data_IF_472759742162
#
_entry.id   IF_472759742162
#
_cell.length_a   1.000
_cell.length_b   1.000
_cell.length_c   1.000
_cell.angle_alpha   90.00
_cell.angle_beta   90.00
_cell.angle_gamma   90.00
#
_symmetry.space_group_name_H-M   'P 1'
#
loop_
_entity.id
_entity.type
_entity.pdbx_description
1 polymer ?
#
# COMPACT_ATOMS: atom_id res chain seq x y z
N UNK A 1 0.44 -39.07 -6.29
CA UNK A 1 1.47 -38.21 -7.46
C UNK A 1 0.67 -37.15 -7.86
N UNK A 2 1.05 -36.03 -7.82
CA UNK A 2 0.17 -34.75 -8.01
C UNK A 2 -0.18 -33.87 -7.18
N UNK A 3 0.64 -32.67 -6.91
CA UNK A 3 0.64 -31.55 -5.97
C UNK A 3 1.72 -30.36 -6.18
N UNK A 4 2.75 -30.67 -6.50
CA UNK A 4 4.15 -29.76 -6.94
C UNK A 4 3.78 -28.80 -7.86
N UNK A 5 3.28 -28.75 -9.03
CA UNK A 5 3.46 -27.83 -10.49
C UNK A 5 2.73 -26.06 -9.67
N UNK A 6 1.88 -26.02 -9.03
CA UNK A 6 1.11 -24.71 -8.74
C UNK A 6 2.51 -23.56 -8.44
N UNK A 7 3.24 -23.99 -7.52
CA UNK A 7 4.12 -23.28 -6.53
C UNK A 7 5.33 -22.79 -7.40
N UNK A 8 5.74 -23.95 -8.63
CA UNK A 8 7.16 -22.98 -9.32
C UNK A 8 6.76 -22.01 -10.24
N UNK A 9 5.45 -22.29 -11.09
CA UNK A 9 5.06 -21.09 -11.61
C UNK A 9 5.15 -19.53 -11.28
N UNK A 10 4.30 -19.33 -10.07
CA UNK A 10 4.30 -18.30 -9.24
C UNK A 10 5.84 -17.31 -9.06
N UNK A 11 6.45 -18.75 -8.10
CA UNK A 11 7.76 -18.06 -8.31
C UNK A 11 8.60 -17.84 -9.42
N UNK A 12 8.82 -17.99 -10.92
CA UNK A 12 9.00 -17.56 -11.80
C UNK A 12 9.01 -16.48 -12.23
N UNK A 13 7.42 -16.12 -12.19
CA UNK A 13 6.91 -14.41 -12.91
C UNK A 13 7.29 -13.73 -11.71
N UNK A 14 7.92 -13.89 -10.32
CA UNK A 14 7.93 -13.41 -9.19
C UNK A 14 9.75 -12.63 -9.37
N UNK A 15 10.39 -13.96 -10.16
CA UNK A 15 11.51 -13.43 -10.50
C UNK A 15 12.14 -12.25 -11.47
N UNK A 16 11.40 -12.68 -12.70
CA UNK A 16 11.15 -11.94 -13.83
C UNK A 16 10.64 -10.62 -13.34
N UNK A 17 9.59 -10.41 -12.79
CA UNK A 17 8.80 -9.11 -12.33
C UNK A 17 9.94 -7.96 -11.56
N UNK A 18 10.76 -8.89 -10.38
CA UNK A 18 11.70 -8.12 -9.90
C UNK A 18 13.14 -7.48 -10.48
N UNK A 19 13.44 -8.37 -11.83
CA UNK A 19 14.36 -8.24 -12.46
C UNK A 19 13.91 -6.97 -13.49
N UNK A 20 12.99 -6.88 -13.92
CA UNK A 20 12.17 -6.02 -14.74
C UNK A 20 12.08 -4.99 -13.84
N UNK A 21 11.51 -4.68 -12.78
CA UNK A 21 11.42 -3.49 -11.84
C UNK A 21 12.43 -2.95 -11.47
N UNK A 22 13.92 -3.70 -11.35
CA UNK A 22 15.08 -2.93 -11.29
C UNK A 22 15.74 -2.42 -11.90
N UNK A 23 15.67 -2.87 -13.48
CA UNK A 23 15.77 -2.30 -14.88
C UNK A 23 14.49 -0.87 -14.87
N UNK A 24 13.56 -0.95 -15.01
CA UNK A 24 12.91 -0.12 -14.55
C UNK A 24 12.99 1.29 -13.59
N UNK A 25 13.81 0.65 -12.44
CA UNK A 25 14.21 1.65 -11.31
C UNK A 25 15.50 2.55 -11.52
N UNK A 26 16.34 2.07 -12.86
CA UNK A 26 17.49 2.31 -13.20
C UNK A 26 17.27 3.24 -14.48
N UNK A 27 16.35 2.87 -15.46
CA UNK A 27 15.60 4.14 -16.02
C UNK A 27 14.69 4.96 -15.82
N UNK A 28 14.11 4.94 -15.03
CA UNK A 28 13.15 5.61 -14.62
C UNK A 28 13.30 6.33 -13.06
N UNK A 29 14.36 6.67 -12.42
CA UNK A 29 15.04 6.93 -11.13
C UNK A 29 14.04 7.99 -10.11
N UNK A 30 13.01 8.53 -11.00
CA UNK A 30 12.27 9.72 -10.12
C UNK A 30 10.79 9.18 -10.37
N UNK A 31 10.79 8.17 -10.76
CA UNK A 31 9.19 7.01 -10.98
C UNK A 31 8.94 6.96 -9.55
N UNK A 32 8.13 7.40 -8.88
CA UNK A 32 7.49 6.73 -7.40
C UNK A 32 6.70 5.74 -7.68
N UNK A 33 6.36 5.43 -8.28
CA UNK A 33 5.40 4.00 -8.62
C UNK A 33 6.54 3.27 -9.26
N UNK A 34 7.86 3.29 -9.70
CA UNK A 34 8.90 1.74 -9.61
C UNK A 34 9.20 1.73 -8.57
N UNK A 35 9.90 2.30 -7.46
CA UNK A 35 9.75 2.19 -5.68
C UNK A 35 8.73 1.51 -5.38
N UNK A 36 7.45 1.38 -5.81
CA UNK A 36 6.39 0.85 -4.92
C UNK A 36 6.20 -0.30 -5.05
N UNK A 37 6.24 -0.37 -7.02
CA UNK A 37 6.28 -2.06 -7.44
C UNK A 37 7.26 -2.67 -7.12
N UNK A 38 8.88 -2.13 -7.46
CA UNK A 38 10.03 -3.34 -6.38
C UNK A 38 10.15 -3.72 -4.92
N UNK A 39 9.44 -2.57 -3.90
CA UNK A 39 9.10 -2.77 -2.71
C UNK A 39 8.22 -4.21 -2.83
N UNK A 40 6.85 -3.97 -2.98
CA UNK A 40 6.13 -4.78 -3.35
C UNK A 40 6.29 -6.36 -3.43
N UNK A 41 7.27 -6.32 -4.97
CA UNK A 41 7.92 -7.76 -4.93
C UNK A 41 9.00 -8.33 -4.10
N UNK A 42 9.41 -7.45 -3.60
CA UNK A 42 10.11 -8.23 -2.53
C UNK A 42 9.69 -8.48 -1.20
N UNK A 43 8.71 -7.72 -1.05
CA UNK A 43 8.04 -8.24 -0.19
C UNK A 43 7.22 -9.40 -0.06
N UNK A 44 6.77 -9.82 -1.34
CA UNK A 44 5.95 -11.15 -1.64
C UNK A 44 6.42 -12.01 -1.73
N UNK A 45 8.33 -11.73 -2.14
CA UNK A 45 9.32 -13.19 -1.70
C UNK A 45 9.87 -12.94 -0.60
N UNK A 46 9.49 -12.28 0.37
CA UNK A 46 9.88 -12.43 1.94
C UNK A 46 11.47 -11.50 2.27
N UNK A 47 11.56 -10.63 1.33
CA UNK A 47 12.76 -10.80 1.08
C UNK A 47 12.85 -8.70 1.77
N UNK A 48 12.58 -8.73 3.48
CA UNK A 48 12.38 -8.02 4.00
C UNK A 48 13.30 -6.70 4.09
N UNK A 49 14.83 -7.12 3.74
CA UNK A 49 16.04 -6.31 3.82
C UNK A 49 16.12 -5.81 2.92
N UNK A 50 15.60 -6.15 1.37
CA UNK A 50 15.32 -5.52 0.45
C UNK A 50 14.48 -4.45 0.26
N UNK A 51 13.47 -4.97 0.83
CA UNK A 51 12.23 -3.92 1.11
C UNK A 51 12.70 -2.53 1.88
N UNK A 52 13.42 -2.84 3.05
CA UNK A 52 14.30 -1.88 3.12
C UNK A 52 14.98 -1.15 2.64
N UNK A 53 15.99 -1.75 2.06
CA UNK A 53 16.86 -0.75 1.14
C UNK A 53 16.03 0.07 -0.19
N UNK A 54 14.91 -0.79 -0.83
CA UNK A 54 14.02 0.12 -1.56
C UNK A 54 14.00 1.52 -1.34
N UNK A 55 12.91 1.80 0.24
CA UNK A 55 12.48 2.37 0.81
C UNK A 55 13.33 3.68 1.34
N UNK A 56 14.77 3.14 1.78
CA UNK A 56 16.11 3.62 2.17
C UNK A 56 16.53 4.68 1.03
N UNK A 57 16.59 4.16 -0.47
CA UNK A 57 16.74 4.61 -1.80
C UNK A 57 16.26 5.87 -1.97
N UNK A 58 14.31 5.51 -1.94
CA UNK A 58 13.64 5.98 -2.49
C UNK A 58 13.63 7.38 -1.56
N UNK A 59 13.87 7.37 -0.30
CA UNK A 59 14.37 8.54 0.60
C UNK A 59 15.20 9.31 0.32
N UNK A 60 16.09 8.22 0.09
CA UNK A 60 17.89 9.10 -0.24
C UNK A 60 17.89 9.94 -1.63
N UNK A 61 16.68 9.78 -2.70
CA UNK A 61 16.79 10.27 -3.59
C UNK A 61 15.65 11.53 -3.56
N UNK A 62 14.93 11.86 -2.11
CA UNK A 62 13.98 12.61 -2.13
C UNK A 62 12.16 12.10 -3.09
N UNK A 63 12.28 10.83 -3.56
CA UNK A 63 11.29 10.48 -4.06
C UNK A 63 10.28 10.12 -3.19
N UNK A 64 9.05 11.11 -3.58
CA UNK A 64 7.83 10.97 -2.70
C UNK A 64 6.94 10.25 -3.23
N UNK A 65 6.34 9.14 -3.00
CA UNK A 65 4.88 8.76 -3.60
C UNK A 65 3.87 10.05 -3.62
N UNK A 66 3.62 10.24 -5.01
CA UNK A 66 2.26 10.36 -5.20
C UNK A 66 0.81 10.22 -4.63
N UNK A 67 0.72 11.30 -3.20
CA UNK A 67 -0.63 10.67 -2.59
C UNK A 67 -1.86 10.12 -3.10
N UNK A 68 -2.26 9.18 -2.70
CA UNK A 68 -3.73 8.56 -2.93
C UNK A 68 -4.65 9.79 -3.15
N UNK A 69 -5.73 9.87 -4.32
CA UNK A 69 -6.56 11.03 -4.02
C UNK A 69 -8.01 10.10 -4.36
N UNK A 70 -8.96 10.41 -3.82
CA UNK A 70 -10.53 9.99 -3.69
C UNK A 70 -11.61 11.27 -3.96
N UNK A 71 -12.21 11.43 -4.90
CA UNK A 71 -13.22 12.31 -5.32
C UNK A 71 -14.92 11.82 -4.76
N UNK A 72 -15.45 12.64 -4.20
CA UNK A 72 -16.86 12.50 -4.39
C UNK A 72 -17.73 13.66 -5.23
N UNK A 73 -18.99 13.58 -5.50
CA UNK A 73 -19.94 14.80 -6.11
C UNK A 73 -20.96 14.22 -4.92
N UNK A 74 -21.10 15.46 -4.52
CA UNK A 74 -22.14 16.30 -3.34
C UNK A 74 -23.05 17.56 -3.95
N UNK A 75 -24.24 17.08 -4.08
CA UNK A 75 -24.64 18.93 -4.79
C UNK A 75 -24.28 19.31 -6.02
N UNK A 76 -23.58 18.79 -7.28
CA UNK A 76 -22.47 19.23 -7.87
C UNK A 76 -21.61 19.96 -7.65
N UNK A 77 -20.67 19.60 -6.34
CA UNK A 77 -19.54 20.46 -5.93
C UNK A 77 -18.57 18.73 -6.00
N UNK A 78 -17.56 18.83 -6.15
CA UNK A 78 -16.59 17.89 -6.69
C UNK A 78 -15.47 18.20 -4.80
N UNK A 79 -15.61 17.18 -4.34
CA UNK A 79 -14.58 16.94 -3.27
C UNK A 79 -13.70 16.43 -3.23
N UNK A 80 -12.10 16.56 -3.64
CA UNK A 80 -11.10 15.97 -3.32
C UNK A 80 -10.73 15.84 -2.05
N UNK A 81 -10.24 14.24 -1.52
CA UNK A 81 -9.57 13.71 -0.21
C UNK A 81 -8.43 13.51 -0.92
N UNK A 82 -7.46 14.12 -0.33
CA UNK A 82 -6.21 13.55 -0.40
C UNK A 82 -5.26 12.68 0.50
N UNK A 83 -4.62 11.14 0.68
CA UNK A 83 -3.91 10.86 1.83
C UNK A 83 -3.48 12.12 2.48
N UNK A 84 -3.42 11.86 4.03
CA UNK A 84 -2.99 12.35 5.02
C UNK A 84 -3.64 14.10 4.77
N UNK A 85 -4.51 14.45 3.92
CA UNK A 85 -4.70 15.90 3.84
C UNK A 85 -5.73 15.71 4.84
N UNK A 86 -5.74 17.19 5.97
CA UNK A 86 -7.12 17.58 6.57
C UNK A 86 -7.43 19.45 6.16
N UNK A 87 -7.35 19.70 5.07
CA UNK A 87 -7.97 21.15 4.25
C UNK A 87 -8.89 21.00 4.03
N UNK A 88 -10.21 19.91 4.04
CA UNK A 88 -11.93 19.83 3.72
C UNK A 88 -12.43 20.51 4.93
N UNK A 89 -12.76 21.36 4.64
CA UNK A 89 -13.53 22.50 5.87
C UNK A 89 -14.51 21.98 6.83
N UNK A 90 -14.64 20.36 6.36
CA UNK A 90 -15.78 19.29 7.64
C UNK A 90 -14.82 17.95 7.67
N UNK A 91 -13.70 18.19 7.77
CA UNK A 91 -12.41 16.90 7.69
C UNK A 91 -12.49 16.47 9.21
N UNK A 92 -13.06 17.45 10.17
CA UNK A 92 -13.51 16.97 11.41
C UNK A 92 -14.64 16.10 11.71
N UNK A 93 -15.26 16.72 11.03
CA UNK A 93 -16.79 15.75 11.27
C UNK A 93 -16.82 14.95 10.52
N UNK A 94 -16.25 14.41 9.44
CA UNK A 94 -16.25 13.31 8.65
C UNK A 94 -14.96 12.12 9.45
N UNK A 95 -13.77 12.42 10.56
CA UNK A 95 -13.35 11.99 11.06
C UNK A 95 -13.99 11.65 12.58
N UNK A 96 -14.77 11.61 13.11
CA UNK A 96 -15.56 11.99 14.03
C UNK A 96 -16.52 10.64 13.63
N UNK A 97 -17.34 10.59 12.23
CA UNK A 97 -17.82 9.89 11.63
C UNK A 97 -17.28 8.65 11.63
N UNK A 98 -15.98 8.78 11.00
CA UNK A 98 -15.57 7.69 10.80
C UNK A 98 -15.09 6.32 12.30
N UNK A 99 -14.80 7.72 12.94
CA UNK A 99 -14.27 6.60 14.62
C UNK A 99 -15.64 6.37 15.40
N UNK A 100 -16.77 6.95 14.79
CA UNK A 100 -17.90 6.10 15.49
C UNK A 100 -18.40 5.11 14.46
N UNK A 101 -18.13 5.02 13.33
CA UNK A 101 -18.20 3.50 12.33
C UNK A 101 -17.38 2.31 12.41
N UNK A 102 -15.85 2.94 13.17
CA UNK A 102 -15.00 1.69 13.42
C UNK A 102 -15.63 1.27 14.88
N UNK A 103 -16.29 1.98 15.70
CA UNK A 103 -16.45 2.02 17.40
C UNK A 103 -17.44 0.62 17.01
N UNK A 104 -18.96 1.09 16.42
CA UNK A 104 -19.56 -0.06 15.79
C UNK A 104 -19.30 -1.25 15.11
N UNK A 105 -18.43 -0.87 13.87
CA UNK A 105 -17.46 -2.19 14.05
C UNK A 105 -16.90 -3.01 14.43
N UNK A 106 -15.86 -2.77 15.66
CA UNK A 106 -15.37 -3.34 16.61
C UNK A 106 -16.54 -4.37 17.33
N UNK A 107 -17.45 -3.34 17.85
CA UNK A 107 -18.62 -4.02 18.59
C UNK A 107 -19.38 -5.47 18.16
N UNK A 108 -19.16 -5.78 16.49
CA UNK A 108 -19.89 -6.71 15.70
C UNK A 108 -18.42 -7.43 15.41
N UNK A 109 -17.30 -6.78 15.14
CA UNK A 109 -16.06 -7.68 14.71
C UNK A 109 -15.48 -8.38 16.53
N UNK A 110 -15.70 -8.02 17.60
CA UNK A 110 -15.19 -8.68 18.91
C UNK A 110 -15.94 -10.26 18.93
N UNK A 111 -16.77 -11.10 18.16
CA UNK A 111 -17.02 -11.86 18.03
C UNK A 111 -16.16 -13.14 16.77
N UNK A 112 -14.88 -12.62 15.87
CA UNK A 112 -14.71 -13.15 15.10
C UNK A 112 -13.60 -13.33 14.32
N UNK A 113 -12.59 -12.58 15.64
CA UNK A 113 -10.88 -12.74 14.86
C UNK A 113 -10.21 -12.59 15.91
N UNK A 114 -9.97 -13.71 16.89
CA UNK A 114 -8.09 -13.44 17.79
C UNK A 114 -7.73 -13.60 15.99
N UNK A 115 -6.52 -12.78 15.79
CA UNK A 115 -5.51 -13.78 15.46
C UNK A 115 -4.32 -12.77 14.02
N UNK A 116 -5.31 -11.48 13.72
CA UNK A 116 -4.76 -10.81 12.21
C UNK A 116 -3.54 -9.72 12.99
N UNK A 117 -3.88 -9.13 14.45
CA UNK A 117 -3.06 -7.74 14.14
C UNK A 117 -1.94 -7.32 13.51
N UNK A 118 -0.96 -8.50 13.71
CA UNK A 118 0.51 -8.14 13.11
C UNK A 118 0.77 -7.61 11.86
N UNK A 119 -0.09 -7.99 10.73
CA UNK A 119 0.23 -7.82 9.30
C UNK A 119 0.26 -6.40 8.64
N UNK A 120 -1.06 -5.50 9.68
CA UNK A 120 -1.33 -4.26 8.94
C UNK A 120 -0.35 -3.16 8.97
N UNK A 121 0.57 -3.06 9.49
CA UNK A 121 1.56 -1.80 9.86
C UNK A 121 2.35 -1.66 8.78
N UNK A 122 2.85 -2.93 8.00
CA UNK A 122 3.31 -2.89 6.90
C UNK A 122 2.80 -2.46 5.49
N UNK A 123 1.47 -2.40 5.34
CA UNK A 123 0.48 -2.21 4.16
C UNK A 123 0.41 -0.21 4.25
N UNK A 124 0.62 0.29 5.19
CA UNK A 124 1.00 1.73 4.88
C UNK A 124 1.46 2.33 4.08
N UNK A 125 1.36 2.71 3.13
CA UNK A 125 2.10 3.98 2.29
C UNK A 125 1.76 5.04 2.47
#
# INVERSE_FOLDING_TARGET
MGGSSCWLQDSWNLDLGIQAAERLLELVPQHDGTYVLLSNLYATAGYWDDVAKVRKLMRDRGVKKEPGCSLIDVENMVHVFLVDDTKHPEVQAVYKYLEAVYKYQRIIEWDVTDGLEQRMEQYII
#
